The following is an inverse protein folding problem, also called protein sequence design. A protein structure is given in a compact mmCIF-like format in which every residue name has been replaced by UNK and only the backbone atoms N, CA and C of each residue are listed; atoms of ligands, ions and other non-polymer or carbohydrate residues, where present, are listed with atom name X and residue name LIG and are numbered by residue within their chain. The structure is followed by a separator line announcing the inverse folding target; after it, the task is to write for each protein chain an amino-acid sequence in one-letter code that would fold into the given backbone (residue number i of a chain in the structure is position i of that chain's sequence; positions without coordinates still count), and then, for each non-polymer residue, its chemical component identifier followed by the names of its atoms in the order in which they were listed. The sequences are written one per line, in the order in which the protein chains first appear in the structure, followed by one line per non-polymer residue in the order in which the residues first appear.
data_IF_031875187594
#
_entry.id   IF_031875187594
#
_cell.length_a   1.000
_cell.length_b   1.000
_cell.length_c   1.000
_cell.angle_alpha   90.00
_cell.angle_beta   90.00
_cell.angle_gamma   90.00
#
_symmetry.space_group_name_H-M   'P 1'
#
loop_
_entity.id
_entity.type
_entity.pdbx_description
1 polymer ?
#
# COMPACT_ATOMS: atom_id res chain seq x y z
N UNK A 1 13.88 1.53 -10.18
CA UNK A 1 13.68 0.80 -10.78
C UNK A 1 14.59 -0.77 -9.50
N UNK A 2 15.75 -0.75 -9.77
CA UNK A 2 16.20 -1.29 -9.06
C UNK A 2 15.64 -2.19 -7.94
N UNK A 3 15.27 -0.95 -6.71
CA UNK A 3 15.09 -1.76 -5.71
C UNK A 3 13.33 -2.40 -5.36
N UNK A 4 12.79 -1.84 -6.82
CA UNK A 4 11.19 -2.83 -7.14
C UNK A 4 11.78 -4.15 -7.48
N UNK A 5 12.83 -4.15 -8.70
CA UNK A 5 13.54 -5.24 -8.51
C UNK A 5 14.08 -6.67 -7.37
N UNK A 6 13.94 -5.78 -6.70
CA UNK A 6 14.95 -6.68 -4.83
C UNK A 6 13.21 -6.57 -4.44
N UNK A 7 12.40 -6.31 -4.27
CA UNK A 7 10.93 -6.74 -3.39
C UNK A 7 10.53 -7.24 -4.48
N UNK A 8 10.19 -7.23 -5.57
CA UNK A 8 9.39 -8.18 -6.38
C UNK A 8 10.11 -9.27 -6.74
N UNK A 9 10.91 -9.60 -6.44
CA UNK A 9 12.09 -11.08 -6.78
C UNK A 9 11.42 -11.71 -5.15
N UNK A 10 11.34 -11.03 -4.00
CA UNK A 10 11.58 -11.48 -2.63
C UNK A 10 9.85 -12.26 -2.55
N UNK A 11 8.74 -11.09 -3.13
CA UNK A 11 7.67 -11.00 -2.96
C UNK A 11 7.23 -12.72 -3.92
N UNK A 12 7.78 -13.10 -4.83
CA UNK A 12 7.45 -14.18 -5.63
C UNK A 12 8.07 -15.24 -5.44
N UNK A 13 9.09 -15.40 -4.66
CA UNK A 13 9.92 -16.14 -4.09
C UNK A 13 9.31 -16.74 -2.83
N UNK A 14 8.53 -15.80 -1.91
CA UNK A 14 7.74 -16.16 -1.03
C UNK A 14 6.76 -16.68 -1.55
N UNK A 15 5.66 -16.40 -2.69
CA UNK A 15 4.97 -17.19 -3.09
C UNK A 15 4.73 -18.35 -3.74
N UNK A 16 5.69 -18.57 -4.63
CA UNK A 16 6.62 -19.98 -4.82
C UNK A 16 6.74 -20.87 -3.51
N UNK A 17 6.98 -20.31 -2.60
CA UNK A 17 7.25 -21.35 -1.40
C UNK A 17 5.56 -21.38 -0.63
N UNK A 18 4.77 -21.01 -1.03
CA UNK A 18 3.32 -20.56 -0.39
C UNK A 18 2.59 -21.18 -1.08
N UNK A 19 2.59 -21.52 -2.67
CA UNK A 19 1.19 -21.79 -3.60
C UNK A 19 2.32 -22.82 -4.80
N UNK A 20 1.47 -23.82 -4.83
CA UNK A 20 1.27 -24.82 -6.14
C UNK A 20 1.12 -24.44 -7.48
N UNK A 21 0.33 -23.04 -7.59
CA UNK A 21 -0.08 -22.49 -8.99
C UNK A 21 0.76 -22.13 -10.08
N UNK A 22 1.15 -23.24 -10.86
CA UNK A 22 2.27 -22.97 -11.98
C UNK A 22 2.20 -21.44 -12.88
N UNK A 23 0.18 -21.48 -13.29
CA UNK A 23 0.39 -20.60 -13.76
C UNK A 23 0.11 -19.52 -13.58
N UNK A 24 -0.38 -18.88 -12.27
CA UNK A 24 -0.16 -17.68 -12.00
C UNK A 24 1.49 -17.10 -11.10
N UNK A 25 2.02 -18.22 -10.78
CA UNK A 25 3.66 -18.08 -10.73
C UNK A 25 4.54 -17.94 -12.18
N UNK A 26 4.01 -18.10 -13.46
CA UNK A 26 4.63 -17.90 -14.56
C UNK A 26 4.39 -16.64 -15.09
N UNK A 27 3.36 -16.08 -14.83
CA UNK A 27 2.49 -14.71 -14.93
C UNK A 27 3.48 -13.79 -13.97
N UNK A 28 4.05 -14.09 -12.76
CA UNK A 28 5.16 -13.43 -11.92
C UNK A 28 6.39 -13.32 -12.28
N UNK A 29 6.42 -14.40 -12.84
CA UNK A 29 8.09 -14.33 -13.32
C UNK A 29 8.17 -13.54 -14.53
N UNK A 30 7.12 -14.03 -15.55
CA UNK A 30 7.47 -13.05 -16.67
C UNK A 30 7.50 -11.45 -16.67
N UNK A 31 6.37 -11.17 -15.24
CA UNK A 31 6.76 -9.51 -14.96
C UNK A 31 7.92 -8.99 -14.30
N UNK A 32 8.48 -9.78 -13.44
CA UNK A 32 9.79 -10.14 -13.21
C UNK A 32 10.51 -9.78 -14.05
N UNK A 33 10.86 -10.40 -15.17
CA UNK A 33 11.86 -10.48 -15.86
C UNK A 33 11.77 -9.30 -17.18
N UNK A 34 10.14 -8.72 -16.85
CA UNK A 34 10.28 -7.91 -17.65
C UNK A 34 10.92 -6.68 -17.24
N UNK A 35 10.37 -6.22 -15.80
CA UNK A 35 10.86 -5.17 -14.71
C UNK A 35 12.57 -5.41 -15.15
N UNK A 36 13.06 -6.61 -14.78
CA UNK A 36 14.78 -6.23 -14.87
C UNK A 36 15.52 -5.99 -15.97
N UNK A 37 14.55 -6.27 -16.74
CA UNK A 37 15.10 -5.90 -18.51
C UNK A 37 14.91 -5.00 -18.68
N UNK A 38 13.78 -4.09 -18.18
CA UNK A 38 14.02 -2.75 -18.70
C UNK A 38 14.81 -1.75 -17.40
N UNK A 39 14.95 -2.39 -16.22
CA UNK A 39 15.63 -1.34 -15.46
C UNK A 39 17.16 -1.92 -16.17
N UNK A 40 17.87 -2.86 -16.35
CA UNK A 40 18.82 -2.69 -17.21
C UNK A 40 19.35 -2.04 -18.37
N UNK A 41 18.09 -2.08 -18.97
CA UNK A 41 18.43 -1.31 -19.94
C UNK A 41 18.11 0.40 -20.09
N UNK A 42 17.44 0.93 -19.02
CA UNK A 42 17.47 2.40 -18.67
C UNK A 42 18.77 2.39 -17.61
N UNK A 43 19.17 1.57 -17.67
CA UNK A 43 20.57 1.83 -16.41
C UNK A 43 21.47 2.84 -16.77
N UNK A 44 21.70 3.15 -17.42
CA UNK A 44 22.92 4.32 -17.96
C UNK A 44 21.69 5.65 -18.72
N UNK A 45 20.50 5.62 -18.38
CA UNK A 45 19.88 6.40 -19.42
C UNK A 45 19.47 7.58 -17.96
N UNK A 46 19.31 8.75 -19.02
CA UNK A 46 18.57 9.45 -17.80
C UNK A 46 17.24 10.43 -18.30
N UNK A 47 16.67 9.19 -19.22
CA UNK A 47 14.94 9.60 -19.37
C UNK A 47 14.73 7.83 -19.28
N UNK A 48 13.45 7.83 -18.95
CA UNK A 48 12.82 6.26 -18.72
C UNK A 48 11.06 6.81 -19.69
N UNK A 49 11.08 6.14 -20.81
CA UNK A 49 9.82 6.24 -21.64
C UNK A 49 8.79 6.28 -20.54
N UNK A 50 7.66 7.06 -20.58
CA UNK A 50 6.59 6.80 -19.13
C UNK A 50 5.71 5.65 -20.26
N UNK A 51 5.32 6.01 -21.21
CA UNK A 51 4.65 4.65 -21.57
C UNK A 51 5.33 3.15 -21.33
N UNK A 52 6.76 3.22 -21.99
CA UNK A 52 7.30 1.61 -20.89
C UNK A 52 7.10 1.52 -19.16
N UNK A 53 7.03 2.21 -18.45
CA UNK A 53 7.36 2.28 -16.73
C UNK A 53 4.97 2.12 -16.99
N UNK A 54 4.43 2.46 -17.49
CA UNK A 54 3.13 2.32 -17.37
C UNK A 54 2.54 0.97 -17.72
N UNK A 55 3.42 0.49 -19.15
CA UNK A 55 2.58 -0.96 -19.45
C UNK A 55 3.17 -1.96 -17.97
N UNK A 56 4.41 -1.64 -17.67
CA UNK A 56 4.90 -2.35 -16.48
C UNK A 56 4.19 -2.42 -15.39
N UNK A 57 3.88 -1.28 -15.30
CA UNK A 57 3.43 -1.06 -13.69
C UNK A 57 1.58 -1.89 -13.65
N UNK A 58 1.16 -1.38 -15.14
CA UNK A 58 -0.07 -2.39 -15.12
C UNK A 58 -0.61 -3.81 -15.04
N UNK A 59 0.94 -4.36 -15.91
CA UNK A 59 1.65 -5.87 -15.81
C UNK A 59 1.74 -6.90 -14.47
N UNK A 60 2.45 -5.35 -13.75
CA UNK A 60 2.72 -5.80 -12.19
C UNK A 60 0.95 -6.15 -11.65
N UNK A 61 -0.04 -4.94 -11.82
CA UNK A 61 -1.10 -4.90 -10.95
C UNK A 61 -1.73 -6.36 -11.45
N UNK A 62 -2.19 -6.61 -12.99
CA UNK A 62 -2.46 -7.24 -13.34
C UNK A 62 -1.88 -9.45 -12.80
N UNK A 63 -0.74 -9.05 -12.41
CA UNK A 63 -0.01 -10.26 -11.99
C UNK A 63 -1.20 -10.42 -10.45
N UNK A 64 -0.97 -8.87 -9.69
CA UNK A 64 -1.11 -9.27 -8.70
C UNK A 64 -2.72 -9.93 -8.41
N UNK A 65 -3.82 -9.54 -9.24
CA UNK A 65 -4.86 -9.82 -9.49
C UNK A 65 -4.94 -11.20 -9.42
N UNK A 66 -4.16 -11.43 -10.61
CA UNK A 66 -4.48 -13.15 -10.81
C UNK A 66 -4.01 -14.23 -9.96
N UNK A 67 -3.37 -13.71 -8.28
CA UNK A 67 -3.30 -14.18 -7.19
C UNK A 67 -4.54 -14.54 -6.18
N UNK A 68 -5.37 -13.06 -6.25
CA UNK A 68 -6.44 -13.53 -5.61
C UNK A 68 -7.39 -14.38 -5.60
N UNK A 69 -7.94 -14.60 -6.68
CA UNK A 69 -8.96 -16.00 -6.55
C UNK A 69 -8.09 -17.20 -6.30
N UNK A 70 -6.48 -17.32 -5.92
CA UNK A 70 -6.27 -19.01 -5.09
C UNK A 70 -6.68 -18.42 -3.91
N UNK A 71 -6.56 -17.34 -2.81
CA UNK A 71 -6.33 -16.91 -2.09
C UNK A 71 -7.76 -16.48 -1.23
N UNK A 72 -8.98 -15.82 -1.89
CA UNK A 72 -10.40 -14.88 -1.16
C UNK A 72 -11.26 -16.01 -2.24
N UNK A 73 -12.35 -15.99 -1.62
CA UNK A 73 -13.59 -16.76 -2.48
C UNK A 73 -14.66 -15.76 -3.39
N UNK A 74 -15.12 -15.92 -4.43
CA UNK A 74 -15.74 -15.20 -5.56
C UNK A 74 -16.42 -14.06 -4.45
N UNK A 75 -16.86 -13.70 -3.35
CA UNK A 75 -18.37 -13.05 -2.70
C UNK A 75 -17.13 -12.63 -1.94
N UNK A 76 -15.85 -12.46 -1.49
CA UNK A 76 -15.02 -11.75 -1.27
C UNK A 76 -13.89 -11.10 -1.69
N UNK A 77 -13.70 -11.52 -3.45
CA UNK A 77 -12.70 -11.17 -4.25
C UNK A 77 -12.50 -9.69 -4.39
N UNK A 78 -13.77 -9.07 -5.11
CA UNK A 78 -13.57 -8.09 -5.54
C UNK A 78 -13.76 -6.78 -4.28
N UNK A 79 -14.16 -7.24 -2.93
CA UNK A 79 -13.98 -6.10 -1.68
C UNK A 79 -12.57 -6.25 -1.52
N UNK A 80 -11.69 -7.83 -1.59
CA UNK A 80 -10.58 -7.38 -1.33
C UNK A 80 -9.83 -7.19 -2.01
N UNK A 81 -9.80 -7.36 -3.97
CA UNK A 81 -8.76 -6.50 -4.40
C UNK A 81 -9.30 -5.24 -4.25
N UNK A 82 -10.11 -4.14 -4.00
CA UNK A 82 -10.31 -3.49 -3.61
C UNK A 82 -8.93 -2.25 -2.51
N UNK A 83 -9.68 -3.49 -1.12
CA UNK A 83 -8.97 -3.05 -0.10
C UNK A 83 -7.28 -3.39 -0.26
N UNK A 84 -6.78 -4.56 -0.91
CA UNK A 84 -5.13 -4.46 -1.13
C UNK A 84 -4.58 -3.95 -1.83
N UNK A 85 -5.37 -3.32 -3.16
CA UNK A 85 -4.87 -2.34 -4.11
C UNK A 85 -4.33 -0.94 -3.56
N UNK A 86 -5.58 -0.58 -3.00
CA UNK A 86 -5.83 1.06 -2.41
C UNK A 86 -4.34 1.27 -1.22
N UNK A 87 -4.69 0.05 -0.26
CA UNK A 87 -3.14 -0.36 0.40
C UNK A 87 -1.80 -0.15 0.36
N UNK A 88 -1.82 -1.02 -0.98
CA UNK A 88 -0.53 -1.12 -2.02
C UNK A 88 -0.38 0.51 -2.69
N UNK A 89 -1.35 1.34 -2.83
CA UNK A 89 -1.01 2.10 -3.19
C UNK A 89 -0.49 3.81 -2.16
N UNK A 90 -1.34 3.40 -1.06
CA UNK A 90 -0.69 4.09 0.15
C UNK A 90 0.81 3.84 1.09
N UNK A 91 1.22 2.68 0.47
CA UNK A 91 2.53 2.03 1.21
C UNK A 91 3.69 2.66 -0.09
N UNK A 92 2.96 2.39 -1.52
CA UNK A 92 3.71 2.81 -2.25
C UNK A 92 4.04 4.39 -2.25
N UNK A 93 3.26 4.94 -2.15
CA UNK A 93 2.80 6.20 -1.79
C UNK A 93 3.74 7.46 -0.63
N UNK A 94 3.70 6.65 0.53
CA UNK A 94 4.31 6.87 1.17
C UNK A 94 6.27 6.83 1.11
N UNK A 95 6.28 5.40 0.54
CA UNK A 95 8.06 5.25 0.12
C UNK A 95 8.17 6.20 -1.09
N UNK A 96 7.49 6.51 -2.31
CA UNK A 96 7.47 7.39 -3.02
C UNK A 96 7.82 9.15 -1.99
N UNK A 97 7.19 9.11 -1.50
CA UNK A 97 7.66 10.91 -0.81
C UNK A 97 8.56 10.36 -0.13
N UNK A 98 8.96 9.79 0.63
CA UNK A 98 10.03 9.54 1.09
C UNK A 98 11.00 9.77 0.82
N UNK A 99 11.45 8.89 -1.00
CA UNK A 99 12.71 8.75 -1.61
C UNK A 99 12.60 10.08 -2.30
N UNK A 100 11.08 10.76 -2.40
CA UNK A 100 11.79 12.20 -3.18
C UNK A 100 11.94 13.37 -1.91
N UNK A 101 11.58 13.14 -0.62
CA UNK A 101 12.07 14.20 0.52
C UNK A 101 13.60 13.38 0.89
N UNK A 102 13.95 12.70 0.62
CA UNK A 102 15.10 12.70 1.06
C UNK A 102 16.20 12.59 -0.38
N UNK A 103 15.82 12.95 -1.42
CA UNK A 103 16.25 13.50 -2.30
C UNK A 103 16.07 15.27 -2.33
N UNK A 104 15.19 15.81 -2.17
CA UNK A 104 15.62 17.17 -1.98
C UNK A 104 16.21 17.94 -0.29
N UNK A 105 16.92 16.79 -0.03
CA UNK A 105 18.20 17.29 0.90
C UNK A 105 19.61 16.83 0.37
N UNK A 106 19.52 16.57 -0.77
CA UNK A 106 20.94 16.28 -1.18
C UNK A 106 20.61 16.74 -2.61
N UNK A 107 19.74 17.99 -3.48
CA UNK A 107 19.76 17.80 -4.89
C UNK A 107 18.85 19.47 -4.84
N UNK A 108 20.02 20.53 -4.56
CA UNK A 108 19.33 22.17 -4.81
C UNK A 108 18.75 21.88 -6.32
N UNK A 109 17.66 23.10 -5.72
CA UNK A 109 16.62 23.54 -6.82
C UNK A 109 15.81 22.55 -7.49
N UNK A 110 15.19 21.08 -6.30
CA UNK A 110 14.26 20.02 -7.14
C UNK A 110 12.69 21.42 -7.13
N UNK A 111 11.83 21.18 -7.74
CA UNK A 111 10.62 22.06 -6.98
C UNK A 111 10.38 21.31 -6.23
N UNK A 112 9.94 22.11 -4.85
CA UNK A 112 9.09 21.57 -4.01
C UNK A 112 7.35 21.07 -4.36
N UNK A 113 6.87 21.96 -5.50
CA UNK A 113 5.83 21.37 -5.64
C UNK A 113 5.63 19.56 -5.97
N UNK A 114 6.78 18.94 -6.67
CA UNK A 114 6.46 17.52 -6.53
C UNK A 114 6.39 16.88 -5.45
N UNK A 115 7.20 17.34 -4.82
CA UNK A 115 6.88 16.67 -2.95
C UNK A 115 5.51 17.13 -2.24
N UNK A 116 5.01 18.19 -2.42
CA UNK A 116 3.87 18.67 -2.43
C UNK A 116 2.67 17.70 -3.15
N UNK A 117 2.86 17.73 -4.08
CA UNK A 117 1.60 16.59 -5.15
C UNK A 117 1.47 15.33 -4.36
N UNK A 118 2.30 14.66 -4.48
CA UNK A 118 2.92 13.34 -3.66
C UNK A 118 2.31 13.03 -2.20
N UNK A 119 2.64 14.33 -1.07
CA UNK A 119 1.48 14.31 -0.14
C UNK A 119 0.20 14.32 -0.65
N UNK A 120 -0.65 15.31 -1.44
CA UNK A 120 -1.55 15.45 -1.84
C UNK A 120 -2.29 13.97 -2.12
N UNK A 121 -1.72 13.50 -3.08
CA UNK A 121 -1.87 11.92 -3.69
C UNK A 121 -2.42 10.84 -2.58
N UNK A 122 -1.15 10.77 -1.40
CA UNK A 122 -0.87 10.16 -0.51
C UNK A 122 -2.44 10.25 0.60
N UNK A 123 -2.61 11.89 0.51
CA UNK A 123 -3.40 11.85 1.55
C UNK A 123 -4.66 11.48 1.02
N UNK A 124 -5.37 11.83 -0.27
CA UNK A 124 -6.33 11.25 -0.48
C UNK A 124 -6.49 10.09 -0.59
N UNK A 125 -5.37 9.35 -1.09
CA UNK A 125 -5.45 7.23 -0.59
C UNK A 125 -6.35 7.43 0.48
N UNK A 126 -5.65 7.76 1.44
CA UNK A 126 -5.69 7.59 2.97
C UNK A 126 -7.15 7.88 3.66
N UNK A 127 -7.91 9.26 2.57
CA UNK A 127 -9.15 9.26 3.09
C UNK A 127 -10.38 8.75 2.07
N UNK A 128 -9.90 8.24 0.87
CA UNK A 128 -10.35 6.80 0.16
C UNK A 128 -10.60 5.82 1.21
N UNK A 129 -9.33 5.16 1.65
CA UNK A 129 -9.50 3.73 2.33
C UNK A 129 -10.56 4.00 3.81
N UNK A 130 -9.81 5.35 4.84
CA UNK A 130 -10.52 5.38 5.59
C UNK A 130 -12.46 5.68 5.64
N UNK A 131 -12.92 5.84 4.49
CA UNK A 131 -14.18 5.85 3.90
C UNK A 131 -14.40 4.47 3.84
N UNK A 132 -13.64 3.62 2.73
CA UNK A 132 -13.72 2.42 2.47
C UNK A 132 -13.86 1.27 4.10
N UNK A 133 -12.82 1.86 4.54
CA UNK A 133 -13.01 0.93 6.25
C UNK A 133 -14.50 1.37 7.19
N UNK A 134 -14.83 2.91 6.91
CA UNK A 134 -15.55 2.89 8.19
C UNK A 134 -17.15 2.85 7.30
N UNK A 135 -17.55 2.50 5.85
CA UNK A 135 -18.37 1.97 4.91
C UNK A 135 -18.31 0.43 5.15
N UNK A 136 -17.14 -0.31 5.13
CA UNK A 136 -16.81 -1.84 5.31
C UNK A 136 -17.69 -1.71 6.71
N UNK A 137 -17.26 -1.49 8.31
CA UNK A 137 -18.29 -1.76 9.40
C UNK A 137 -19.23 -0.91 9.65
N UNK A 138 -19.53 -0.10 8.71
CA UNK A 138 -21.23 -0.07 8.81
C UNK A 138 -21.99 -0.77 8.23
N UNK A 139 -21.68 -1.68 7.35
CA UNK A 139 -22.18 -2.62 6.43
C UNK A 139 -22.70 -3.81 6.39
N UNK A 140 -21.22 -4.38 7.16
CA UNK A 140 -21.28 -5.14 7.47
C UNK A 140 -21.51 -6.10 9.05
N UNK A 141 -22.01 -7.66 9.02
CA UNK A 141 -21.98 -8.33 10.73
C UNK A 141 -21.00 -9.29 10.68
N UNK A 142 -20.79 -9.53 11.66
CA UNK A 142 -19.96 -11.10 12.10
C UNK A 142 -20.16 -11.35 13.01
N UNK A 143 -20.09 -12.69 13.42
CA UNK A 143 -20.73 -13.98 13.79
C UNK A 143 -19.55 -13.94 14.85
N UNK A 144 -19.86 -14.01 16.17
CA UNK A 144 -19.45 -14.23 17.50
C UNK A 144 -19.07 -15.61 17.25
N UNK A 145 -18.02 -15.81 18.46
CA UNK A 145 -17.45 -16.75 19.12
C UNK A 145 -19.22 -17.93 19.45
N UNK A 146 -19.92 -17.46 19.97
CA UNK A 146 -21.43 -17.62 20.56
C UNK A 146 -22.28 -18.21 19.84
N UNK A 147 -22.15 -17.58 18.15
CA UNK A 147 -23.28 -17.30 16.97
C UNK A 147 -24.14 -16.89 17.40
N UNK A 148 -23.75 -15.62 17.69
CA UNK A 148 -24.57 -14.32 17.59
C UNK A 148 -24.16 -13.44 16.77
N UNK A 149 -25.00 -12.93 16.05
CA UNK A 149 -24.50 -11.67 15.02
C UNK A 149 -24.70 -10.15 15.53
N UNK A 150 -23.59 -9.63 15.39
CA UNK A 150 -22.98 -8.59 16.18
C UNK A 150 -22.14 -7.48 14.43
N UNK A 151 -22.95 -6.36 15.10
CA UNK A 151 -22.30 -5.70 13.79
C UNK A 151 -20.55 -5.52 14.20
N UNK A 152 -19.79 -5.15 12.96
CA UNK A 152 -18.49 -5.23 13.00
C UNK A 152 -17.69 -4.33 13.45
N UNK A 153 -18.66 -3.00 13.76
CA UNK A 153 -18.13 -2.09 15.31
C UNK A 153 -17.46 -2.69 16.18
N UNK A 154 -18.44 -3.27 16.79
CA UNK A 154 -18.38 -4.28 18.30
C UNK A 154 -17.08 -5.10 18.19
N UNK A 155 -16.94 -5.98 16.96
CA UNK A 155 -15.55 -6.64 17.00
C UNK A 155 -14.33 -5.96 17.27
N UNK A 156 -14.53 -4.55 16.79
CA UNK A 156 -12.93 -3.56 17.45
C UNK A 156 -13.10 -3.64 18.61
N UNK A 157 -13.62 -3.87 19.69
CA UNK A 157 -13.75 -3.82 20.99
C UNK A 157 -13.82 -5.07 21.27
N UNK A 158 -13.95 -6.54 20.63
CA UNK A 158 -13.31 -7.78 21.19
C UNK A 158 -11.73 -8.00 21.27
N UNK A 159 -11.53 -9.10 21.79
CA UNK A 159 -10.22 -8.79 22.13
C UNK A 159 -9.06 -9.78 20.95
N UNK A 160 -9.89 -9.92 20.15
CA UNK A 160 -9.53 -10.34 18.72
C UNK A 160 -9.63 -9.17 17.57
N UNK A 161 -10.57 -7.99 18.29
CA UNK A 161 -10.14 -7.01 17.51
C UNK A 161 -9.89 -5.52 18.01
N UNK A 162 -9.34 -5.69 19.10
CA UNK A 162 -8.47 -4.52 19.56
C UNK A 162 -7.32 -4.10 19.03
N UNK A 163 -6.45 -5.42 17.81
CA UNK A 163 -5.63 -4.81 17.34
C UNK A 163 -5.64 -4.23 15.92
N UNK A 164 -7.00 -4.79 15.08
CA UNK A 164 -7.20 -3.60 14.29
C UNK A 164 -7.75 -2.28 14.42
N UNK A 165 -8.66 -2.37 15.53
CA UNK A 165 -8.68 -0.34 15.90
C UNK A 165 -7.29 0.19 16.13
N UNK A 166 -6.13 -0.42 16.57
CA UNK A 166 -4.87 0.12 16.51
C UNK A 166 -4.37 0.10 15.07
N UNK A 167 -4.81 -0.98 14.58
CA UNK A 167 -4.26 -0.43 12.90
C UNK A 167 -5.09 0.45 12.30
N UNK A 168 -6.35 0.85 12.37
CA UNK A 168 -7.19 1.84 12.33
C UNK A 168 -6.66 3.16 12.45
N UNK A 169 -6.20 3.28 13.76
CA UNK A 169 -5.96 4.45 14.19
C UNK A 169 -4.52 4.37 13.29
N UNK A 170 -3.55 4.10 13.20
CA UNK A 170 -2.18 4.01 13.26
C UNK A 170 -2.12 4.10 11.86
N UNK A 171 -2.54 3.11 10.90
CA UNK A 171 -2.51 2.87 9.23
C UNK A 171 -3.24 4.16 8.68
N UNK A 172 -4.33 4.31 8.73
CA UNK A 172 -5.23 6.02 8.47
C UNK A 172 -5.10 6.94 9.26
N UNK A 173 -5.98 7.21 10.29
CA UNK A 173 -5.53 8.24 11.09
C UNK A 173 -4.42 9.04 11.25
N UNK A 174 -3.49 8.20 11.67
CA UNK A 174 -2.18 9.32 12.03
C UNK A 174 -1.47 9.27 10.97
N UNK A 175 -1.66 8.64 9.78
CA UNK A 175 -1.00 9.14 9.06
C UNK A 175 -1.33 10.04 8.27
N UNK A 176 -2.66 10.08 8.39
CA UNK A 176 -3.67 11.37 7.50
C UNK A 176 -3.31 13.12 8.56
N UNK A 177 -2.82 12.97 9.69
CA UNK A 177 -2.63 13.86 11.13
C UNK A 177 -1.29 14.30 10.95
N UNK A 178 -0.11 13.62 10.44
CA UNK A 178 1.28 13.66 10.32
C UNK A 178 1.19 14.40 8.52
N UNK A 179 0.29 13.64 7.62
CA UNK A 179 0.44 14.53 6.23
C UNK A 179 0.08 16.10 6.15
N UNK A 180 -0.74 16.24 6.96
CA UNK A 180 -1.56 17.67 7.44
C UNK A 180 0.24 18.71 7.77
N UNK A 181 0.70 18.15 9.34
CA UNK A 181 2.00 18.35 9.33
C UNK A 181 3.20 18.59 8.39
N UNK A 182 3.72 17.50 7.44
CA UNK A 182 4.11 17.64 6.60
C UNK A 182 4.02 18.98 5.30
N UNK A 183 2.37 19.18 5.00
CA UNK A 183 2.30 20.02 4.19
C UNK A 183 2.30 21.15 4.82
N UNK A 184 1.93 21.48 6.10
CA UNK A 184 2.28 22.77 6.89
C UNK A 184 3.87 23.26 6.80
N UNK A 185 4.88 22.58 6.97
CA UNK A 185 6.31 22.37 6.79
C UNK A 185 6.69 22.84 5.53
N UNK A 186 6.21 21.97 4.62
CA UNK A 186 6.31 22.18 2.66
C UNK A 186 5.96 23.61 2.44
N UNK A 187 4.79 24.14 3.52
CA UNK A 187 4.30 26.01 3.03
C UNK A 187 5.40 26.80 3.19
N UNK A 188 6.43 26.60 4.47
CA UNK A 188 7.60 27.03 5.01
C UNK A 188 8.81 27.12 4.75
N UNK A 189 8.74 25.80 3.47
CA UNK A 189 10.16 25.33 2.62
C UNK A 189 10.80 24.84 3.74
N UNK A 190 10.41 24.14 4.92
CA UNK A 190 11.16 23.17 5.90
C UNK A 190 11.16 21.87 5.14
N UNK A 191 12.00 21.66 4.10
CA UNK A 191 11.92 20.37 3.72
C UNK A 191 12.91 18.79 4.36
N UNK A 192 13.62 19.43 5.33
CA UNK A 192 14.41 18.21 6.40
C UNK A 192 13.11 18.38 7.01
N UNK A 193 12.31 18.98 8.00
CA UNK A 193 11.13 18.92 8.96
C UNK A 193 10.59 18.07 8.13
N UNK A 194 10.06 18.06 6.72
CA UNK A 194 9.07 17.36 6.44
C UNK A 194 8.80 16.42 5.94
N UNK A 195 10.58 15.49 5.25
CA UNK A 195 11.22 14.68 5.30
C UNK A 195 11.12 13.82 6.42
N UNK A 196 11.54 14.57 7.75
CA UNK A 196 11.60 13.80 9.45
C UNK A 196 9.96 13.22 9.16
N UNK A 197 8.91 14.14 9.02
CA UNK A 197 7.34 13.67 9.18
C UNK A 197 7.45 12.43 8.42
N UNK A 198 7.43 12.70 6.72
CA UNK A 198 7.36 11.49 6.20
C UNK A 198 7.87 10.40 6.74
N UNK A 199 9.23 10.08 7.45
CA UNK A 199 9.63 8.84 7.94
C UNK A 199 8.97 8.68 9.33
N UNK A 200 8.18 9.10 9.97
CA UNK A 200 7.52 8.53 11.01
C UNK A 200 5.92 8.12 10.38
N UNK A 201 5.51 8.88 9.56
CA UNK A 201 4.34 8.30 8.30
C UNK A 201 4.88 6.57 7.95
N UNK A 202 5.75 6.99 7.30
CA UNK A 202 5.95 5.56 6.64
C UNK A 202 5.78 4.41 7.44
N UNK A 203 6.45 4.65 8.71
CA UNK A 203 6.56 3.36 9.62
C UNK A 203 4.67 3.35 10.33
N UNK A 204 4.12 3.99 10.41
CA UNK A 204 3.21 4.07 11.14
C UNK A 204 1.99 3.78 9.37
N UNK A 205 2.10 3.74 8.86
CA UNK A 205 1.91 2.85 7.60
C UNK A 205 2.11 1.45 6.98
N UNK A 206 3.61 1.24 7.69
CA UNK A 206 3.72 -0.06 7.18
C UNK A 206 2.49 -0.88 8.34
N UNK A 207 2.86 -0.28 9.75
CA UNK A 207 2.46 -0.97 11.04
C UNK A 207 1.02 -1.60 10.48
N UNK A 208 0.18 -0.43 9.92
CA UNK A 208 -0.98 -0.60 9.33
C UNK A 208 -1.56 -1.48 8.56
N UNK A 209 -1.22 -1.29 7.50
CA UNK A 209 -0.94 -2.47 6.22
C UNK A 209 -0.85 -3.74 6.47
N UNK A 210 0.31 -3.87 7.51
CA UNK A 210 0.81 -5.66 7.97
C UNK A 210 -0.51 -5.92 8.61
N UNK A 211 -1.23 -5.06 9.20
CA UNK A 211 -2.36 -5.71 10.33
C UNK A 211 -3.60 -5.93 9.28
N UNK A 212 -3.90 -4.69 8.53
CA UNK A 212 -5.11 -5.17 7.27
C UNK A 212 -5.03 -6.26 7.08
N UNK A 213 -3.94 -6.28 6.52
CA UNK A 213 -3.55 -7.69 5.50
C UNK A 213 -3.79 -9.12 6.62
N UNK A 214 -3.74 -9.25 7.49
CA UNK A 214 -3.33 -9.74 8.58
C UNK A 214 -5.04 -10.40 8.56
N UNK A 215 -5.97 -9.36 9.09
CA UNK A 215 -7.05 -9.44 9.41
C UNK A 215 -7.78 -9.55 8.15
N UNK A 216 -7.35 -9.33 6.53
CA UNK A 216 -8.36 -9.93 5.42
C UNK A 216 -8.20 -11.34 5.60
N UNK A 217 -6.87 -12.14 5.90
CA UNK A 217 -6.57 -13.39 5.83
C UNK A 217 -6.86 -14.05 6.62
N UNK A 218 -6.67 -13.60 7.79
CA UNK A 218 -7.48 -14.50 8.77
C UNK A 218 -8.99 -14.32 9.10
N UNK A 219 -9.65 -13.34 9.06
CA UNK A 219 -10.98 -13.19 9.15
C UNK A 219 -11.76 -12.58 8.33
N UNK A 220 -11.20 -12.99 6.81
CA UNK A 220 -11.91 -12.43 5.75
C UNK A 220 -12.27 -10.36 5.89
N UNK A 221 -11.91 -9.88 6.34
CA UNK A 221 -12.05 -8.17 6.66
C UNK A 221 -11.80 -7.76 5.44
N UNK A 222 -11.98 -7.42 4.84
CA UNK A 222 -11.19 -5.99 3.70
C UNK A 222 -11.38 -4.99 3.96
N UNK A 223 -10.64 -4.77 4.93
CA UNK A 223 -10.21 -3.12 5.51
C UNK A 223 -9.09 -2.76 4.56
#
# INVERSE_FOLDING_TARGET
LGKCCIIGSLGISAYHFLSTDLFTESIMWTWLFLLITVTAFYWNKNKIHNFVITLISLLGIYSLLNILPSIFSNDLLLMASFSILIGSLITAGVFFSMILGHWYLNVIALPISLLRKSIIILSISLLIRTIWDVYFLSANQYVDAYGIVKNSWSFLFDFDGILLLVALFMGNIFPIFINYFVWKTLEVQATQSATGLIYVSIISVLFGDIIFKYYLLQYGLPL
#
